data_IF_303227593292
#
_entry.id   IF_303227593292
#
_cell.length_a   1.000
_cell.length_b   1.000
_cell.length_c   1.000
_cell.angle_alpha   90.00
_cell.angle_beta   90.00
_cell.angle_gamma   90.00
#
_symmetry.space_group_name_H-M   'P 1'
#
loop_
_entity.id
_entity.type
_entity.pdbx_description
1 polymer ?
#
# COMPACT_ATOMS: atom_id res chain seq x y z
N UNK A 1 5.54 -9.18 21.24
CA UNK A 1 6.60 -8.39 20.89
C UNK A 1 7.54 -9.31 20.19
N UNK A 2 8.26 -8.85 19.53
CA UNK A 2 8.82 -9.22 18.35
C UNK A 2 10.53 -9.49 18.41
N UNK A 3 11.10 -9.63 19.59
CA UNK A 3 12.28 -9.81 20.56
C UNK A 3 12.09 -10.06 21.71
N UNK A 4 13.02 -11.06 22.63
CA UNK A 4 12.79 -11.45 23.90
C UNK A 4 15.08 -11.12 23.95
N UNK A 5 15.36 -10.72 24.58
CA UNK A 5 16.41 -10.85 24.92
C UNK A 5 16.66 -10.78 26.21
N UNK A 6 18.15 -11.30 26.62
CA UNK A 6 18.53 -11.41 28.58
C UNK A 6 19.70 -10.03 28.39
N UNK A 7 19.19 -9.25 28.96
CA UNK A 7 20.13 -8.34 29.22
C UNK A 7 21.24 -8.86 30.54
N UNK A 8 22.28 -9.40 30.28
CA UNK A 8 23.44 -9.71 31.07
C UNK A 8 23.89 -8.62 32.39
N UNK A 9 23.35 -6.88 32.38
CA UNK A 9 24.02 -6.13 33.23
C UNK A 9 23.10 -6.27 34.21
N UNK A 10 21.65 -6.14 33.87
CA UNK A 10 20.30 -6.24 34.64
C UNK A 10 20.04 -7.58 35.16
N UNK A 11 20.81 -8.74 34.73
CA UNK A 11 20.70 -9.98 34.98
C UNK A 11 18.98 -10.72 34.49
N UNK A 12 18.00 -9.92 33.58
CA UNK A 12 16.35 -9.70 33.31
C UNK A 12 16.31 -10.18 32.07
N UNK A 13 15.35 -10.75 31.58
CA UNK A 13 14.60 -10.75 30.07
C UNK A 13 14.26 -9.16 30.03
N UNK A 14 14.67 -8.92 28.54
CA UNK A 14 13.92 -7.28 28.39
C UNK A 14 12.89 -7.60 26.94
N UNK A 15 11.97 -7.03 26.84
CA UNK A 15 10.98 -7.66 25.48
C UNK A 15 11.28 -6.22 24.78
N UNK A 16 11.23 -6.38 23.47
CA UNK A 16 10.99 -4.83 22.69
C UNK A 16 10.00 -5.58 21.42
N UNK A 17 9.65 -4.32 20.81
CA UNK A 17 8.52 -4.73 19.46
C UNK A 17 8.93 -3.59 18.36
N UNK A 18 9.64 -4.00 17.15
CA UNK A 18 9.48 -2.87 16.22
C UNK A 18 7.83 -2.16 16.40
N UNK A 19 7.64 -1.30 16.15
CA UNK A 19 6.65 -0.12 16.18
C UNK A 19 6.88 0.71 14.80
N UNK A 20 5.37 1.24 14.38
CA UNK A 20 5.43 2.24 13.15
C UNK A 20 5.87 3.42 13.58
N UNK A 21 6.46 4.11 13.42
CA UNK A 21 6.64 5.59 14.09
C UNK A 21 5.38 6.06 12.58
N UNK A 22 4.12 6.54 13.24
CA UNK A 22 3.35 7.03 12.96
C UNK A 22 3.50 8.54 12.63
N UNK A 23 4.66 9.38 13.01
CA UNK A 23 5.10 10.25 12.86
C UNK A 23 5.94 10.71 11.52
N UNK A 24 6.47 9.22 11.05
CA UNK A 24 7.68 9.32 9.93
C UNK A 24 6.83 9.24 8.61
N UNK A 25 7.83 9.53 7.14
CA UNK A 25 7.56 9.70 5.90
C UNK A 25 6.74 7.77 5.44
N UNK A 26 5.93 7.55 5.61
CA UNK A 26 5.06 6.32 4.56
C UNK A 26 4.92 6.99 3.96
N UNK A 27 5.05 6.26 2.80
CA UNK A 27 4.53 5.97 1.03
C UNK A 27 4.12 4.87 0.31
N UNK A 28 3.24 4.54 -0.01
CA UNK A 28 3.01 3.67 -0.67
C UNK A 28 2.91 3.45 -2.16
N UNK A 29 3.28 4.77 -2.59
CA UNK A 29 3.42 4.79 -3.99
C UNK A 29 4.70 3.90 -4.74
N UNK A 30 5.74 4.32 -4.30
CA UNK A 30 7.14 3.68 -5.21
C UNK A 30 6.56 2.12 -4.99
N UNK A 31 6.15 1.44 -3.83
CA UNK A 31 5.85 0.27 -4.08
C UNK A 31 4.65 -0.48 -4.35
N UNK A 32 3.69 0.57 -4.71
CA UNK A 32 2.57 0.48 -5.62
C UNK A 32 2.82 0.24 -6.96
N UNK A 33 3.45 0.65 -7.45
CA UNK A 33 4.28 1.21 -8.85
C UNK A 33 5.39 -0.22 -9.30
N UNK A 34 6.15 -1.03 -8.31
CA UNK A 34 6.59 -1.79 -8.57
C UNK A 34 5.72 -3.40 -8.53
N UNK A 35 4.53 -3.66 -7.74
CA UNK A 35 3.50 -3.96 -7.34
C UNK A 35 2.49 -4.12 -8.61
N UNK A 36 2.23 -2.97 -9.19
CA UNK A 36 1.47 -2.94 -10.57
C UNK A 36 1.81 -3.60 -11.80
N UNK A 37 3.33 -2.97 -12.09
CA UNK A 37 4.31 -4.22 -13.32
C UNK A 37 4.54 -5.57 -12.92
N UNK A 38 5.11 -6.05 -11.44
CA UNK A 38 4.65 -7.88 -11.40
C UNK A 38 3.68 -7.91 -11.10
N UNK A 39 2.50 -7.18 -11.71
CA UNK A 39 1.17 -8.00 -12.08
C UNK A 39 0.46 -7.69 -13.24
N UNK A 40 1.65 -7.15 -14.25
CA UNK A 40 1.28 -7.06 -16.00
C UNK A 40 1.23 -5.67 -16.00
N UNK A 41 1.21 -4.71 -15.62
CA UNK A 41 0.96 -3.38 -15.79
C UNK A 41 2.10 -2.93 -16.94
N UNK A 42 2.29 -2.11 -17.39
CA UNK A 42 2.99 -1.10 -18.81
C UNK A 42 2.95 -0.33 -18.71
N UNK A 43 2.75 0.70 -19.16
CA UNK A 43 2.85 2.02 -19.25
C UNK A 43 1.82 2.81 -18.16
N UNK A 44 2.42 3.95 -17.28
CA UNK A 44 1.07 4.43 -15.93
C UNK A 44 1.70 6.06 -16.26
N UNK A 45 0.71 6.70 -15.99
CA UNK A 45 1.17 8.65 -15.60
C UNK A 45 1.43 8.01 -13.68
N UNK A 46 1.91 8.73 -13.55
CA UNK A 46 2.36 9.53 -12.03
C UNK A 46 2.32 10.45 -11.94
N UNK A 47 1.38 10.89 -11.21
CA UNK A 47 1.33 12.44 -11.00
C UNK A 47 2.15 12.88 -9.21
N UNK A 48 3.19 13.02 -9.27
CA UNK A 48 3.79 13.39 -7.71
C UNK A 48 2.94 14.77 -7.28
N UNK A 49 2.41 14.39 -5.57
CA UNK A 49 2.23 15.30 -5.40
C UNK A 49 2.85 15.66 -4.14
N UNK A 50 3.47 16.51 -3.96
CA UNK A 50 4.41 17.33 -3.07
C UNK A 50 5.39 16.87 -2.91
N UNK A 51 6.65 16.64 -2.28
CA UNK A 51 8.07 16.70 -1.82
C UNK A 51 8.12 15.71 -0.92
N UNK A 52 9.50 15.12 -0.62
CA UNK A 52 10.19 14.67 0.58
C UNK A 52 10.53 15.83 1.62
N UNK A 53 10.34 16.25 1.28
CA UNK A 53 10.90 17.86 1.98
C UNK A 53 10.26 19.21 2.01
N UNK A 54 9.48 19.33 3.19
CA UNK A 54 9.27 20.51 3.56
C UNK A 54 8.00 21.78 2.91
N UNK A 55 6.79 21.96 3.83
CA UNK A 55 6.31 23.37 2.99
C UNK A 55 6.41 24.44 4.21
N UNK A 56 6.89 25.82 3.35
CA UNK A 56 7.23 26.45 4.33
C UNK A 56 8.72 26.48 5.03
N UNK A 57 9.44 25.40 5.39
CA UNK A 57 10.83 25.25 5.90
C UNK A 57 10.55 24.67 7.04
N UNK A 58 9.20 24.22 7.19
CA UNK A 58 8.81 23.09 8.33
C UNK A 58 8.58 21.97 7.80
N UNK A 59 9.24 20.74 7.84
CA UNK A 59 8.97 19.53 7.70
C UNK A 59 7.42 18.84 8.26
N UNK A 60 6.73 19.18 7.15
CA UNK A 60 5.13 18.64 7.25
C UNK A 60 5.16 16.92 7.02
N UNK A 61 5.25 15.97 8.21
CA UNK A 61 5.54 14.41 7.77
C UNK A 61 3.83 14.12 7.15
N UNK A 62 3.70 13.14 6.45
CA UNK A 62 2.48 12.45 5.78
C UNK A 62 2.16 12.79 4.73
N UNK A 63 1.23 12.31 4.51
CA UNK A 63 0.33 12.19 3.49
C UNK A 63 -0.58 13.75 3.69
N UNK A 64 -0.92 14.72 2.40
CA UNK A 64 -1.96 15.93 2.35
C UNK A 64 -3.73 15.22 1.46
N UNK A 65 -4.33 15.59 2.23
CA UNK A 65 -5.35 15.48 1.11
C UNK A 65 -5.48 16.35 0.33
N UNK A 66 -5.17 17.43 0.54
CA UNK A 66 -5.21 18.63 -0.41
C UNK A 66 -4.13 18.47 -1.43
N UNK A 67 -3.17 18.24 -1.05
CA UNK A 67 -2.15 17.67 -2.41
C UNK A 67 -2.31 16.59 -3.03
N UNK A 68 -3.25 15.72 -2.84
CA UNK A 68 -3.74 14.43 -3.25
C UNK A 68 -4.86 15.17 -4.39
N UNK A 69 -5.76 16.08 -3.64
CA UNK A 69 -6.85 16.60 -4.33
C UNK A 69 -6.32 17.53 -5.58
N UNK A 70 -4.89 17.95 -5.65
CA UNK A 70 -4.21 18.93 -6.57
C UNK A 70 -4.18 17.81 -7.69
N UNK A 71 -3.09 17.19 -7.08
CA UNK A 71 -3.22 15.97 -8.09
C UNK A 71 -3.88 15.23 -9.45
N UNK A 72 -5.07 15.15 -8.71
CA UNK A 72 -6.48 14.83 -9.31
C UNK A 72 -7.58 15.86 -10.07
N UNK A 73 -6.88 16.51 -9.77
CA UNK A 73 -7.57 18.45 -10.53
C UNK A 73 -6.35 18.21 -11.84
N UNK A 74 -4.95 18.11 -11.36
CA UNK A 74 -3.85 18.22 -12.93
C UNK A 74 -4.45 17.23 -13.88
N UNK A 75 -5.08 15.88 -13.44
CA UNK A 75 -5.52 14.79 -14.77
C UNK A 75 -6.81 15.13 -15.37
N UNK A 76 -7.46 16.37 -14.46
CA UNK A 76 -9.15 16.58 -14.66
C UNK A 76 -9.20 16.63 -16.12
N UNK A 77 -8.53 17.65 -16.85
CA UNK A 77 -8.67 17.53 -18.26
C UNK A 77 -7.18 16.95 -19.27
N UNK A 78 -6.62 16.09 -18.72
CA UNK A 78 -5.94 15.75 -19.37
C UNK A 78 -6.47 14.44 -20.04
N UNK A 79 -6.09 13.92 -21.33
CA UNK A 79 -6.63 12.80 -21.93
C UNK A 79 -5.18 11.77 -22.13
N UNK A 80 -5.59 10.71 -21.28
CA UNK A 80 -5.13 8.88 -21.61
C UNK A 80 -5.08 8.16 -20.38
N UNK A 81 -5.16 8.81 -18.94
CA UNK A 81 -5.64 7.88 -18.08
C UNK A 81 -7.14 7.46 -18.00
N UNK A 82 -6.95 5.91 -18.09
CA UNK A 82 -8.09 4.93 -18.63
C UNK A 82 -8.82 4.55 -16.39
N UNK A 83 -7.42 4.40 -15.93
CA UNK A 83 -7.82 4.03 -14.63
C UNK A 83 -7.32 5.45 -13.74
N UNK A 84 -7.64 5.40 -12.79
CA UNK A 84 -6.93 6.45 -11.49
C UNK A 84 -7.02 5.21 -10.20
N UNK A 85 -5.80 5.13 -9.43
CA UNK A 85 -5.89 4.70 -8.27
C UNK A 85 -5.13 5.92 -6.93
N UNK A 86 -5.09 5.79 -5.98
CA UNK A 86 -4.62 6.83 -4.81
C UNK A 86 -4.12 5.93 -3.74
N UNK A 87 -3.04 5.05 -4.13
CA UNK A 87 -2.34 3.96 -2.70
C UNK A 87 -2.10 4.97 -1.59
N UNK A 88 -1.48 5.96 -1.62
CA UNK A 88 -1.18 6.69 -1.00
C UNK A 88 -2.59 7.28 0.21
N UNK A 89 -3.57 7.21 -0.53
CA UNK A 89 -4.66 8.21 0.39
C UNK A 89 -5.26 7.08 1.79
N UNK A 90 -4.67 6.19 1.75
CA UNK A 90 -4.70 5.04 3.15
C UNK A 90 -3.87 5.43 4.02
N UNK A 91 -3.14 6.45 4.09
CA UNK A 91 -2.30 7.32 5.27
C UNK A 91 -2.35 8.66 5.21
N UNK A 92 -3.82 8.73 5.11
CA UNK A 92 -4.42 10.07 5.50
C UNK A 92 -4.69 10.09 6.78
N UNK A 93 -4.66 11.26 7.59
CA UNK A 93 -4.94 11.06 9.19
C UNK A 93 -6.29 11.06 9.57
N UNK A 94 -6.64 10.60 10.19
CA UNK A 94 -8.12 10.03 10.92
C UNK A 94 -7.91 11.68 11.87
N UNK A 95 -9.15 11.93 11.80
CA UNK A 95 -9.38 13.53 12.17
C UNK A 95 -10.17 13.08 13.71
N UNK A 96 -10.72 12.08 13.89
CA UNK A 96 -11.11 11.92 15.63
C UNK A 96 -11.12 10.40 15.75
N UNK A 97 -9.64 9.50 15.73
CA UNK A 97 -9.43 8.35 16.40
C UNK A 97 -9.72 8.20 17.55
N UNK A 98 -9.97 8.55 18.50
CA UNK A 98 -10.85 8.31 19.57
C UNK A 98 -12.39 8.22 19.41
N UNK A 99 -12.82 8.67 18.54
CA UNK A 99 -14.47 8.44 18.09
C UNK A 99 -14.79 7.79 17.09
N UNK A 100 -14.60 7.63 15.90
CA UNK A 100 -14.57 6.94 14.68
C UNK A 100 -13.15 6.43 14.34
N UNK A 101 -12.28 5.27 14.06
CA UNK A 101 -11.29 5.42 13.71
C UNK A 101 -10.78 5.06 12.63
N UNK A 102 -12.48 3.99 12.04
CA UNK A 102 -12.26 3.86 10.14
C UNK A 102 -12.74 5.11 9.33
N UNK A 103 -12.63 6.00 9.68
CA UNK A 103 -12.49 7.07 8.47
C UNK A 103 -11.67 8.38 8.81
N UNK A 104 -10.86 9.10 7.64
CA UNK A 104 -10.65 10.55 7.70
C UNK A 104 -11.59 10.94 6.72
N UNK A 105 -11.69 12.52 7.06
CA UNK A 105 -12.93 13.34 6.16
C UNK A 105 -12.06 13.73 4.98
N UNK A 106 -10.34 13.90 4.96
CA UNK A 106 -9.52 13.86 3.82
C UNK A 106 -9.67 12.93 2.67
N UNK A 107 -9.54 11.46 3.52
CA UNK A 107 -10.06 10.23 2.33
C UNK A 107 -11.64 10.80 2.02
N UNK A 108 -12.06 10.44 2.72
CA UNK A 108 -14.02 10.92 1.94
C UNK A 108 -13.95 11.60 1.07
N UNK A 109 -13.69 12.83 1.35
CA UNK A 109 -13.64 14.03 0.09
C UNK A 109 -12.97 13.79 -1.25
N UNK A 110 -11.72 13.20 -1.16
CA UNK A 110 -11.03 12.60 -2.37
C UNK A 110 -11.18 11.50 -2.89
N UNK A 111 -12.12 10.63 -2.68
CA UNK A 111 -12.79 9.61 -2.56
C UNK A 111 -13.79 10.03 -3.67
N UNK A 112 -14.59 10.81 -3.01
CA UNK A 112 -16.34 11.50 -3.46
C UNK A 112 -15.64 12.02 -4.77
N UNK A 113 -14.68 12.70 -4.30
CA UNK A 113 -13.73 13.77 -5.77
C UNK A 113 -13.44 12.80 -7.04
N UNK A 114 -12.74 11.55 -6.75
CA UNK A 114 -12.25 10.86 -7.69
C UNK A 114 -13.48 10.00 -8.37
N UNK A 115 -13.96 9.79 -7.89
CA UNK A 115 -15.58 8.93 -8.21
C UNK A 115 -16.15 10.41 -9.26
N UNK A 116 -16.79 10.93 -8.61
CA UNK A 116 -16.95 12.39 -9.48
C UNK A 116 -16.49 12.56 -10.81
N UNK A 117 -15.06 12.88 -10.89
CA UNK A 117 -14.09 12.96 -12.17
C UNK A 117 -14.20 11.82 -13.14
N UNK A 118 -14.39 10.61 -12.35
CA UNK A 118 -14.56 9.40 -13.21
C UNK A 118 -15.89 9.34 -13.88
N UNK A 119 -16.63 9.55 -13.55
CA UNK A 119 -18.36 9.68 -13.86
C UNK A 119 -18.61 10.85 -14.68
N UNK A 120 -17.82 12.08 -14.36
CA UNK A 120 -17.73 13.22 -15.36
C UNK A 120 -16.91 13.31 -16.82
N UNK A 121 -16.18 12.51 -16.79
CA UNK A 121 -14.89 12.27 -17.45
C UNK A 121 -15.89 11.09 -18.60
N UNK A 122 -16.26 10.22 -18.36
CA UNK A 122 -16.58 8.67 -19.06
C UNK A 122 -15.72 8.10 -19.45
N UNK A 123 -14.05 8.69 -19.38
CA UNK A 123 -13.22 7.88 -19.90
C UNK A 123 -12.26 6.96 -19.18
N UNK A 124 -12.40 7.10 -17.76
CA UNK A 124 -11.88 6.55 -16.58
C UNK A 124 -12.31 6.02 -15.56
N UNK A 125 -11.68 5.29 -14.72
CA UNK A 125 -12.45 3.71 -13.57
C UNK A 125 -11.79 4.48 -12.61
N UNK A 126 -12.30 4.41 -11.27
CA UNK A 126 -11.37 4.50 -9.91
C UNK A 126 -11.18 2.94 -9.40
N UNK A 127 -10.00 2.83 -9.39
CA UNK A 127 -9.78 1.46 -8.62
C UNK A 127 -9.48 2.38 -6.83
N UNK A 128 -10.25 1.69 -6.09
CA UNK A 128 -10.48 2.30 -4.48
C UNK A 128 -9.92 1.23 -3.33
N UNK A 129 -8.84 1.64 -2.49
CA UNK A 129 -8.66 0.46 -1.57
C UNK A 129 -9.57 1.11 -0.08
N UNK A 130 -9.70 0.07 0.82
CA UNK A 130 -10.52 0.75 1.99
C UNK A 130 -9.82 1.36 3.17
N UNK A 131 -10.10 2.52 3.39
CA UNK A 131 -9.68 2.98 4.75
C UNK A 131 -9.86 2.26 5.55
N UNK A 132 -8.86 2.52 6.56
CA UNK A 132 -8.85 1.92 8.34
C UNK A 132 -8.73 0.25 7.81
N UNK A 133 -8.67 -0.37 6.93
CA UNK A 133 -8.12 -1.95 6.70
C UNK A 133 -7.19 -2.13 7.52
N UNK A 134 -5.89 -0.95 7.66
CA UNK A 134 -4.54 -1.95 8.27
C UNK A 134 -5.15 -2.11 9.60
N UNK A 135 -6.26 -1.81 10.34
CA UNK A 135 -6.91 -1.86 11.84
C UNK A 135 -7.55 -2.66 11.97
N UNK A 136 -7.68 -3.42 10.95
CA UNK A 136 -8.34 -4.81 10.95
C UNK A 136 -7.58 -5.76 11.74
N UNK A 137 -7.60 -6.67 12.71
CA UNK A 137 -6.80 -7.50 13.12
C UNK A 137 -7.18 -8.68 12.36
N UNK A 138 -6.13 -9.76 12.80
CA UNK A 138 -6.68 -11.23 11.65
C UNK A 138 -7.82 -12.22 12.51
N UNK A 139 -8.34 -11.96 13.71
CA UNK A 139 -9.69 -12.19 14.38
C UNK A 139 -10.71 -11.92 13.34
N UNK A 140 -10.31 -11.02 12.47
CA UNK A 140 -11.99 -10.31 11.73
C UNK A 140 -12.43 -9.22 12.32
N UNK A 141 -12.39 -8.66 13.72
CA UNK A 141 -12.65 -8.04 14.40
C UNK A 141 -13.15 -6.83 13.55
N UNK A 142 -14.03 -5.59 14.26
CA UNK A 142 -14.81 -4.18 13.72
C UNK A 142 -14.38 -4.35 12.02
N UNK A 143 -14.38 -5.65 11.31
CA UNK A 143 -14.46 -5.63 10.04
C UNK A 143 -16.22 -4.58 9.30
N UNK A 144 -17.03 -4.91 10.04
CA UNK A 144 -18.13 -4.73 9.64
C UNK A 144 -18.05 -3.16 10.07
N UNK A 145 -17.31 -2.65 10.40
CA UNK A 145 -17.49 -0.99 11.12
C UNK A 145 -16.94 -0.26 10.33
N UNK A 146 -15.91 -0.88 9.18
CA UNK A 146 -14.58 -0.31 8.76
C UNK A 146 -15.32 -0.09 7.05
N UNK A 147 -16.24 -1.30 6.57
CA UNK A 147 -16.75 -1.16 5.69
C UNK A 147 -18.06 -0.33 5.94
N UNK A 148 -18.98 0.03 6.72
CA UNK A 148 -20.13 0.62 6.93
C UNK A 148 -19.27 2.21 7.00
N UNK A 149 -18.65 2.38 7.44
CA UNK A 149 -17.95 3.70 7.61
C UNK A 149 -17.29 4.14 6.28
N UNK A 150 -16.63 3.64 4.90
CA UNK A 150 -16.22 3.31 3.99
C UNK A 150 -17.64 3.43 2.95
N UNK A 151 -18.82 3.22 3.16
CA UNK A 151 -20.21 3.25 2.85
C UNK A 151 -20.70 4.29 2.71
N UNK A 152 -20.66 4.57 3.87
CA UNK A 152 -21.50 6.05 4.72
C UNK A 152 -20.45 6.87 4.47
N UNK A 153 -18.88 6.95 3.73
CA UNK A 153 -18.19 8.25 3.28
C UNK A 153 -18.16 8.42 1.78
N UNK A 154 -18.64 7.25 0.99
CA UNK A 154 -18.30 7.46 -0.51
C UNK A 154 -19.41 7.84 -0.90
N UNK A 155 -20.53 8.48 -0.21
CA UNK A 155 -21.62 9.62 -0.99
C UNK A 155 -22.52 8.66 -2.18
N UNK A 156 -22.69 9.07 -2.66
CA UNK A 156 -23.85 8.33 -4.42
C UNK A 156 -23.60 8.64 -5.74
N UNK A 157 -22.56 9.68 -6.08
CA UNK A 157 -22.16 9.95 -7.23
C UNK A 157 -21.17 9.03 -7.72
N UNK A 158 -21.12 9.18 -8.82
CA UNK A 158 -20.07 8.07 -9.72
C UNK A 158 -19.96 6.52 -9.16
N UNK A 159 -20.63 6.41 -8.31
CA UNK A 159 -20.76 4.40 -8.14
C UNK A 159 -20.30 3.81 -9.21
N UNK A 160 -21.02 3.80 -10.24
CA UNK A 160 -20.23 2.63 -11.45
C UNK A 160 -19.59 2.65 -12.17
N UNK A 161 -18.42 3.78 -11.56
CA UNK A 161 -17.25 4.02 -12.26
C UNK A 161 -16.42 4.31 -10.96
N UNK A 162 -16.65 3.23 -10.44
CA UNK A 162 -15.33 2.84 -9.02
C UNK A 162 -15.75 1.44 -8.41
N UNK A 163 -14.75 0.63 -8.35
CA UNK A 163 -14.58 -0.64 -7.78
C UNK A 163 -13.94 -1.05 -6.38
N UNK A 164 -13.97 -1.16 -5.14
CA UNK A 164 -13.07 -1.08 -3.75
C UNK A 164 -12.87 -2.33 -3.97
N UNK A 165 -11.54 -2.75 -3.15
CA UNK A 165 -10.94 -3.88 -3.00
C UNK A 165 -10.39 -3.94 -1.32
N UNK A 166 -10.67 -5.36 -1.16
CA UNK A 166 -10.21 -5.51 0.51
C UNK A 166 -9.60 -6.86 0.45
N UNK A 167 -8.77 -7.11 1.30
CA UNK A 167 -8.15 -6.77 2.44
C UNK A 167 -6.65 -5.73 1.91
N UNK A 168 -6.07 -5.88 2.74
CA UNK A 168 -4.48 -5.08 2.29
C UNK A 168 -3.89 -6.42 1.68
N UNK A 169 -2.44 -6.57 1.37
CA UNK A 169 -1.55 -7.70 0.64
C UNK A 169 -0.53 -7.74 1.60
N UNK A 170 0.09 -8.89 1.89
CA UNK A 170 1.21 -8.95 2.41
C UNK A 170 2.28 -9.75 1.21
N UNK A 171 2.91 -8.60 0.96
CA UNK A 171 3.74 -8.99 -0.52
C UNK A 171 5.33 -9.11 -0.76
N UNK A 172 5.87 -9.48 -1.62
CA UNK A 172 7.69 -9.59 -1.34
C UNK A 172 8.03 -8.56 -2.24
N UNK A 173 7.63 -7.43 -2.58
CA UNK A 173 8.40 -6.18 -3.04
C UNK A 173 9.60 -5.87 -2.79
N UNK A 174 9.23 -5.36 -1.29
CA UNK A 174 10.68 -5.14 -0.69
C UNK A 174 11.15 -6.43 0.26
N UNK A 175 12.94 -6.68 -0.11
CA UNK A 175 13.76 -7.52 0.00
C UNK A 175 14.62 -6.81 0.99
N UNK A 176 15.01 -8.01 1.90
CA UNK A 176 15.45 -7.85 3.14
C UNK A 176 17.19 -6.69 2.33
N UNK A 177 17.73 -6.78 1.50
CA UNK A 177 18.68 -5.94 1.00
C UNK A 177 18.82 -4.53 0.63
N UNK A 178 17.37 -4.60 0.14
CA UNK A 178 16.92 -2.80 0.39
C UNK A 178 16.57 -1.92 1.92
N UNK A 179 16.85 -2.89 3.01
CA UNK A 179 16.26 -2.27 4.46
C UNK A 179 17.92 -2.60 5.18
N UNK A 180 17.79 -1.64 6.03
CA UNK A 180 18.88 -1.21 6.66
C UNK A 180 18.55 -0.56 8.42
N UNK A 181 19.62 -0.42 8.91
CA UNK A 181 19.43 0.31 10.11
C UNK A 181 19.01 1.58 10.14
N UNK A 182 19.14 2.17 9.01
CA UNK A 182 18.19 3.38 8.91
C UNK A 182 17.12 3.46 9.10
N UNK A 183 16.54 2.27 8.76
CA UNK A 183 15.04 1.92 8.69
C UNK A 183 14.41 2.30 10.04
N UNK A 184 15.41 2.90 10.53
CA UNK A 184 15.14 2.61 12.36
C UNK A 184 15.36 4.43 12.59
N UNK A 185 14.47 5.01 12.96
CA UNK A 185 14.54 6.55 13.44
C UNK A 185 15.71 6.56 14.36
N UNK A 186 16.21 8.11 14.16
CA UNK A 186 17.23 8.81 14.91
C UNK A 186 16.88 7.85 16.68
N UNK A 187 16.23 8.40 16.97
CA UNK A 187 15.86 8.09 18.64
C UNK A 187 15.82 6.42 19.05
N UNK A 188 15.20 5.78 17.55
CA UNK A 188 15.34 4.10 17.66
C UNK A 188 16.51 3.38 17.71
N UNK A 189 17.84 4.13 17.04
CA UNK A 189 18.72 3.85 16.89
C UNK A 189 19.67 3.91 17.99
N UNK A 190 19.55 4.80 19.11
CA UNK A 190 20.23 4.61 20.30
C UNK A 190 19.83 2.88 21.00
N UNK A 191 18.62 2.65 20.87
CA UNK A 191 18.20 1.06 21.75
C UNK A 191 18.91 0.24 20.31
N UNK A 192 18.66 0.55 19.30
CA UNK A 192 19.23 -0.85 18.24
C UNK A 192 20.76 -0.88 19.04
N UNK A 193 21.65 0.34 19.46
CA UNK A 193 22.97 0.57 19.59
C UNK A 193 22.98 -0.58 20.71
N UNK A 194 22.41 -0.53 22.03
CA UNK A 194 22.37 -1.21 23.21
C UNK A 194 22.17 -2.25 22.81
N UNK A 195 21.48 -3.25 22.00
CA UNK A 195 20.57 -4.45 21.70
C UNK A 195 21.94 -5.04 20.49
N UNK A 196 22.44 -4.41 19.83
CA UNK A 196 23.69 -4.84 19.35
C UNK A 196 24.75 -4.89 20.24
N UNK A 197 24.95 -4.19 20.70
CA UNK A 197 26.49 -4.62 22.09
C UNK A 197 26.11 -5.56 23.08
N UNK A 198 25.14 -5.58 23.60
CA UNK A 198 24.57 -6.92 24.30
C UNK A 198 24.92 -7.98 23.31
N UNK A 199 24.30 -8.30 22.46
CA UNK A 199 24.49 -9.48 21.24
C UNK A 199 26.04 -9.88 21.08
N UNK A 200 26.44 -8.75 20.70
CA UNK A 200 27.72 -8.96 20.49
C UNK A 200 28.86 -9.31 21.80
N UNK A 201 28.74 -8.78 22.38
CA UNK A 201 29.42 -8.99 24.52
C UNK A 201 28.80 -11.29 24.49
N UNK A 202 26.96 -10.92 24.34
CA UNK A 202 26.88 -12.71 24.43
C UNK A 202 27.53 -13.50 23.14
N UNK A 203 27.89 -13.32 21.95
CA UNK A 203 28.20 -13.98 20.88
C UNK A 203 30.04 -13.94 20.43
N UNK A 204 30.77 -12.70 21.34
CA UNK A 204 31.93 -12.35 20.88
C UNK A 204 32.72 -12.07 21.99
N UNK A 205 32.25 -11.91 23.36
CA UNK A 205 32.90 -11.96 24.53
C UNK A 205 32.68 -12.67 25.61
N UNK A 206 32.69 -13.77 25.42
CA UNK A 206 32.40 -14.84 26.57
C UNK A 206 30.94 -14.80 27.25
N UNK A 207 29.70 -13.78 26.93
CA UNK A 207 28.93 -13.86 27.34
C UNK A 207 28.47 -12.77 28.25
N UNK A 208 29.12 -11.59 28.57
CA UNK A 208 29.50 -11.26 29.61
C UNK A 208 30.24 -9.67 28.41
N UNK A 209 29.48 -8.77 29.05
CA UNK A 209 30.40 -7.27 28.95
C UNK A 209 31.71 -6.89 29.29
N UNK A 210 32.55 -6.17 28.77
CA UNK A 210 33.77 -5.38 28.95
C UNK A 210 33.77 -4.93 30.71
N UNK A 211 34.47 -4.83 31.85
CA UNK A 211 34.53 -4.18 32.88
C UNK A 211 34.93 -3.04 31.89
N UNK A 212 34.32 -2.04 33.13
CA UNK A 212 35.00 -0.58 32.52
C UNK A 212 35.83 -0.24 32.74
N UNK A 213 36.24 0.28 31.50
CA UNK A 213 37.68 0.64 31.30
C UNK A 213 38.62 -0.60 30.55
N UNK A 214 37.96 -1.35 30.81
CA UNK A 214 39.39 -2.85 30.12
C UNK A 214 38.32 -3.02 28.53
N UNK A 215 39.24 -3.51 27.73
CA UNK A 215 39.10 -4.29 26.40
C UNK A 215 38.35 -5.77 26.43
N UNK A 216 37.59 -5.96 25.61
CA UNK A 216 37.13 -6.89 24.90
C UNK A 216 38.09 -7.83 24.38
N UNK A 217 37.41 -9.18 23.96
CA UNK A 217 37.89 -9.58 22.80
C UNK A 217 38.03 -8.99 21.56
N UNK A 218 39.31 -9.30 20.60
CA UNK A 218 39.19 -8.42 19.18
C UNK A 218 38.19 -8.91 18.37
N UNK A 219 37.53 -9.43 18.28
CA UNK A 219 36.46 -9.77 17.44
C UNK A 219 35.45 -8.77 18.11
N UNK A 220 35.08 -8.90 19.48
CA UNK A 220 34.03 -7.68 20.25
C UNK A 220 34.65 -6.32 19.79
N UNK A 221 35.95 -5.84 19.95
CA UNK A 221 36.10 -4.09 19.68
C UNK A 221 35.97 -3.84 18.09
N UNK A 222 36.16 -4.80 17.45
CA UNK A 222 36.21 -4.80 15.75
C UNK A 222 34.41 -4.34 15.79
N UNK A 223 33.78 -5.20 16.23
CA UNK A 223 32.08 -4.86 15.76
C UNK A 223 31.76 -3.83 16.64
N UNK A 224 32.45 -3.32 17.96
CA UNK A 224 31.76 -2.52 18.45
C UNK A 224 31.92 -0.83 18.07
N UNK A 225 33.53 -0.64 16.87
CA UNK A 225 33.52 0.24 16.15
C UNK A 225 32.21 0.19 14.92
N UNK A 226 31.44 -0.73 14.33
CA UNK A 226 30.53 -0.91 13.73
C UNK A 226 29.59 -0.18 14.23
N UNK A 227 28.77 -1.18 15.36
CA UNK A 227 28.07 -0.84 15.92
C UNK A 227 27.64 0.90 16.40
N UNK A 228 29.18 1.67 16.94
CA UNK A 228 29.00 3.07 16.99
C UNK A 228 28.33 3.92 15.81
N UNK A 229 28.83 3.43 14.68
CA UNK A 229 28.23 4.15 13.67
C UNK A 229 27.06 4.08 13.26
N UNK A 230 26.23 3.36 13.91
CA UNK A 230 25.21 3.42 13.95
C UNK A 230 23.74 4.40 14.23
N UNK A 231 24.41 5.02 14.96
CA UNK A 231 23.47 5.92 15.61
C UNK A 231 23.97 7.96 14.76
N UNK A 232 24.98 7.43 13.96
CA UNK A 232 25.56 8.23 12.88
C UNK A 232 24.29 9.12 11.94
N UNK A 233 24.08 10.13 11.82
CA UNK A 233 23.02 10.71 10.55
C UNK A 233 23.86 10.64 9.36
N UNK A 234 24.59 11.52 9.48
CA UNK A 234 25.37 11.42 8.08
C UNK A 234 26.54 10.64 7.23
N UNK A 235 26.52 9.29 7.93
CA UNK A 235 27.55 8.59 6.88
C UNK A 235 27.63 8.20 5.71
N UNK A 236 28.65 8.58 4.52
CA UNK A 236 28.49 8.16 3.21
C UNK A 236 27.45 6.96 2.88
N UNK A 237 27.37 6.60 1.68
CA UNK A 237 26.31 5.78 1.26
C UNK A 237 27.10 4.17 1.22
N UNK A 238 27.98 4.42 0.72
CA UNK A 238 28.76 3.14 1.00
C UNK A 238 29.39 2.72 2.20
N UNK A 239 29.89 3.57 3.35
CA UNK A 239 29.80 3.14 4.35
C UNK A 239 28.27 3.00 5.26
N UNK A 240 27.49 3.59 5.21
CA UNK A 240 26.22 2.75 5.47
C UNK A 240 26.10 1.23 5.24
N UNK A 241 26.44 0.77 4.00
CA UNK A 241 26.33 -0.39 3.17
C UNK A 241 27.08 -1.33 3.75
N UNK A 242 28.38 -1.27 3.89
CA UNK A 242 29.39 -1.68 4.56
C UNK A 242 29.03 -1.77 6.34
N UNK A 243 28.26 -0.96 7.00
CA UNK A 243 27.81 -1.19 8.50
C UNK A 243 26.75 -2.38 8.28
N UNK A 244 25.53 -1.94 7.30
CA UNK A 244 24.77 -2.80 7.15
C UNK A 244 25.21 -4.23 6.83
N UNK A 245 26.13 -4.42 5.94
CA UNK A 245 26.50 -6.22 5.62
C UNK A 245 27.05 -6.68 6.71
N UNK A 246 28.23 -5.98 7.61
CA UNK A 246 28.85 -6.42 8.43
C UNK A 246 28.09 -6.70 9.75
N UNK A 247 27.20 -6.26 9.98
CA UNK A 247 26.40 -6.19 11.63
C UNK A 247 24.87 -7.42 11.02
N UNK A 248 24.33 -6.82 9.91
CA UNK A 248 23.86 -8.01 9.28
C UNK A 248 24.49 -9.48 9.22
N UNK A 249 25.30 -9.79 8.43
CA UNK A 249 26.27 -10.74 8.60
C UNK A 249 26.82 -11.64 10.11
N UNK A 250 26.50 -11.01 10.99
CA UNK A 250 27.38 -11.08 12.37
C UNK A 250 26.44 -11.48 13.56
N UNK A 251 25.45 -10.14 13.72
CA UNK A 251 24.68 -10.17 14.81
C UNK A 251 23.09 -10.19 14.03
N UNK A 252 22.88 -11.76 14.54
CA UNK A 252 21.27 -12.04 13.89
C UNK A 252 20.12 -11.39 14.43
N UNK A 253 20.57 -10.72 15.43
CA UNK A 253 19.18 -9.41 16.00
C UNK A 253 19.21 -8.35 15.13
N UNK A 254 20.31 -7.91 14.08
CA UNK A 254 19.72 -6.94 13.57
C UNK A 254 18.87 -7.24 12.22
N UNK A 255 19.20 -8.74 11.39
CA UNK A 255 18.73 -9.80 11.19
C UNK A 255 17.19 -9.82 11.36
N UNK A 256 16.92 -10.26 12.70
CA UNK A 256 15.70 -10.31 12.87
C UNK A 256 15.06 -9.10 12.91
N UNK A 257 15.12 -8.24 13.46
CA UNK A 257 14.71 -6.12 13.42
C UNK A 257 14.23 -6.05 11.91
N UNK A 258 15.19 -6.41 10.94
CA UNK A 258 15.44 -5.83 9.69
C UNK A 258 13.97 -7.07 8.98
N UNK A 259 14.07 -8.26 9.16
CA UNK A 259 12.72 -8.58 8.65
C UNK A 259 11.39 -8.56 9.28
N UNK A 260 11.40 -7.80 10.51
CA UNK A 260 10.23 -7.45 10.99
C UNK A 260 10.13 -6.17 10.40
N UNK A 261 10.91 -5.49 9.69
CA UNK A 261 10.51 -3.86 9.00
C UNK A 261 10.39 -4.32 7.74
N UNK A 262 10.91 -5.64 6.97
CA UNK A 262 10.96 -5.97 6.05
C UNK A 262 8.84 -6.33 5.27
N UNK A 263 8.62 -6.62 6.73
CA UNK A 263 7.10 -7.72 7.04
C UNK A 263 5.97 -6.00 6.60
N UNK A 264 6.72 -5.17 7.52
CA UNK A 264 5.49 -3.88 7.43
C UNK A 264 5.84 -3.36 6.44
N UNK A 265 6.87 -3.26 5.90
CA UNK A 265 7.04 -2.47 4.43
C UNK A 265 6.41 -2.87 3.55
N UNK A 266 6.39 -4.46 3.45
CA UNK A 266 5.65 -4.78 2.70
C UNK A 266 3.77 -5.47 2.69
N UNK A 267 3.09 -4.20 3.73
CA UNK A 267 1.61 -4.53 4.00
C UNK A 267 1.91 -3.54 2.38
N UNK A 268 0.60 -3.95 1.62
CA UNK A 268 0.34 -2.66 0.45
C UNK A 268 -1.44 -2.86 0.13
N UNK A 269 -1.69 -1.84 -0.37
CA UNK A 269 -3.05 -1.45 -0.48
C UNK A 269 -3.29 -2.30 -1.99
N UNK A 270 -4.29 -2.85 -2.08
CA UNK A 270 -4.59 -3.71 -3.44
C UNK A 270 -4.49 -3.00 -4.76
N UNK A 271 -5.00 -1.95 -4.66
CA UNK A 271 -5.37 -1.08 -5.52
C UNK A 271 -4.49 -1.05 -7.23
N UNK A 272 -3.17 -0.96 -6.67
CA UNK A 272 -1.60 -0.96 -7.61
C UNK A 272 -1.70 -2.52 -8.36
N UNK A 273 -1.82 -3.81 -7.51
CA UNK A 273 -1.30 -5.08 -8.27
C UNK A 273 -2.94 -5.29 -8.43
N UNK A 274 -4.38 -4.89 -8.03
CA UNK A 274 -5.43 -4.87 -9.15
C UNK A 274 -5.46 -4.03 -10.43
N UNK A 275 -4.98 -2.72 -10.49
CA UNK A 275 -4.90 -2.64 -11.99
C UNK A 275 -3.58 -2.96 -12.85
N UNK A 276 -2.34 -3.44 -12.29
CA UNK A 276 -1.79 -4.38 -13.05
C UNK A 276 -2.33 -5.74 -13.58
N UNK A 277 -3.20 -6.54 -12.60
CA UNK A 277 -4.30 -7.34 -12.98
C UNK A 277 -5.46 -6.90 -14.22
N UNK A 278 -6.23 -5.77 -14.35
CA UNK A 278 -6.74 -5.13 -14.90
C UNK A 278 -6.42 -5.40 -16.52
N UNK A 279 -5.05 -4.79 -16.27
CA UNK A 279 -4.02 -4.13 -18.13
C UNK A 279 -3.94 -5.61 -18.29
N UNK A 280 -3.27 -6.78 -17.32
CA UNK A 280 -3.34 -8.29 -17.94
C UNK A 280 -4.36 -8.84 -18.39
N UNK A 281 -5.68 -8.89 -18.09
CA UNK A 281 -7.22 -9.32 -18.50
C UNK A 281 -6.99 -9.07 -19.61
N UNK A 282 -6.78 -7.25 -19.70
CA UNK A 282 -7.58 -6.61 -20.82
C UNK A 282 -6.62 -6.88 -22.05
N UNK A 283 -5.22 -7.41 -22.08
CA UNK A 283 -4.32 -7.42 -22.72
C UNK A 283 -4.78 -9.29 -23.65
N UNK A 284 -5.02 -10.06 -22.18
CA UNK A 284 -5.07 -11.20 -22.71
C UNK A 284 -6.49 -11.66 -23.26
N UNK A 285 -7.82 -11.30 -22.61
CA UNK A 285 -8.84 -11.72 -22.71
C UNK A 285 -10.24 -10.54 -23.06
N UNK A 286 -9.37 -8.88 -23.27
CA UNK A 286 -10.37 -7.64 -24.08
C UNK A 286 -11.07 -7.72 -22.26
N UNK A 287 -11.54 -6.22 -22.53
CA UNK A 287 -12.15 -5.38 -21.33
C UNK A 287 -13.67 -5.83 -20.61
N UNK A 288 -14.17 -6.80 -21.95
CA UNK A 288 -15.50 -7.24 -21.35
C UNK A 288 -15.17 -8.77 -20.45
N UNK A 289 -13.52 -8.92 -19.93
CA UNK A 289 -13.61 -10.16 -18.96
C UNK A 289 -13.38 -9.72 -17.42
N UNK A 290 -14.34 -10.56 -16.88
CA UNK A 290 -14.43 -9.85 -15.43
C UNK A 290 -12.30 -10.04 -15.13
N UNK A 291 -11.86 -9.14 -14.49
CA UNK A 291 -10.90 -9.39 -13.72
C UNK A 291 -10.73 -10.05 -11.99
N UNK A 292 -11.64 -11.26 -12.27
CA UNK A 292 -11.96 -11.73 -10.94
C UNK A 292 -11.83 -13.34 -11.50
N UNK A 293 -11.76 -14.17 -10.35
CA UNK A 293 -12.04 -16.05 -10.74
C UNK A 293 -10.42 -16.52 -10.32
N UNK A 294 -10.63 -17.21 -10.35
CA UNK A 294 -9.81 -18.40 -10.70
C UNK A 294 -8.26 -18.17 -11.36
N UNK A 295 -8.45 -17.46 -12.58
CA UNK A 295 -7.01 -16.96 -13.24
C UNK A 295 -6.96 -15.48 -12.91
N UNK A 296 -7.70 -14.85 -11.69
CA UNK A 296 -7.54 -13.49 -11.81
C UNK A 296 -6.36 -13.20 -10.48
N UNK A 297 -5.07 -14.60 -10.43
CA UNK A 297 -3.70 -14.57 -9.34
C UNK A 297 -3.12 -12.92 -9.46
N UNK A 298 -2.59 -12.93 -8.09
CA UNK A 298 -1.57 -11.95 -8.10
C UNK A 298 -0.26 -11.92 -7.63
N UNK A 299 0.39 -11.93 -8.68
CA UNK A 299 2.11 -12.13 -8.22
C UNK A 299 2.69 -10.98 -7.52
N UNK A 300 3.50 -11.65 -7.05
CA UNK A 300 4.66 -11.18 -6.03
C UNK A 300 3.26 -10.57 -4.52
N UNK A 301 2.47 -11.60 -3.93
CA UNK A 301 1.35 -11.46 -2.85
C UNK A 301 1.65 -12.54 -2.38
N UNK A 302 2.23 -12.79 -0.95
CA UNK A 302 2.37 -14.01 -0.49
C UNK A 302 0.59 -14.20 -0.05
N UNK A 303 -0.23 -13.59 0.56
CA UNK A 303 -1.47 -13.64 1.05
C UNK A 303 -2.50 -12.09 1.66
N UNK A 304 -3.69 -12.25 1.31
CA UNK A 304 -4.02 -11.16 2.09
C UNK A 304 -3.73 -10.75 3.45
N UNK A 305 -3.97 -10.03 4.03
CA UNK A 305 -3.82 -9.38 5.59
C UNK A 305 -4.86 -10.44 6.19
N UNK A 306 -6.14 -10.12 5.53
CA UNK A 306 -7.35 -10.59 6.19
C UNK A 306 -7.88 -12.23 5.87
N UNK A 307 -7.82 -13.04 6.12
CA UNK A 307 -8.72 -14.31 5.49
C UNK A 307 -9.85 -14.21 5.41
N UNK A 308 -10.38 -14.36 4.70
CA UNK A 308 -12.00 -14.53 4.73
C UNK A 308 -12.42 -15.63 4.18
N UNK A 309 -13.83 -15.59 4.92
CA UNK A 309 -14.74 -17.08 4.40
C UNK A 309 -15.67 -16.38 3.77
N UNK A 310 -16.80 -17.74 3.14
CA UNK A 310 -17.79 -17.35 2.35
C UNK A 310 -18.60 -16.12 2.71
N UNK A 311 -19.19 -16.27 3.96
CA UNK A 311 -19.94 -15.51 4.70
C UNK A 311 -19.79 -14.03 4.87
N UNK A 312 -18.57 -13.98 5.28
CA UNK A 312 -17.56 -12.58 5.47
C UNK A 312 -17.68 -12.06 4.02
N UNK A 313 -17.39 -12.69 3.06
CA UNK A 313 -17.39 -11.77 1.85
C UNK A 313 -19.34 -11.85 1.11
N UNK A 314 -19.60 -12.40 1.57
CA UNK A 314 -20.90 -12.42 1.55
C UNK A 314 -21.74 -11.10 1.70
N UNK A 315 -21.29 -10.53 2.87
CA UNK A 315 -21.72 -9.32 3.18
C UNK A 315 -20.99 -8.06 2.68
N UNK A 316 -19.79 -8.45 2.32
CA UNK A 316 -18.74 -7.49 1.28
C UNK A 316 -19.55 -7.17 0.32
N UNK A 317 -19.84 -8.43 -0.34
CA UNK A 317 -20.32 -8.21 -2.09
C UNK A 317 -21.57 -8.22 -2.63
N UNK A 318 -22.92 -8.19 -1.62
CA UNK A 318 -23.71 -7.86 -1.63
C UNK A 318 -24.90 -6.97 -0.40
N UNK A 319 -23.86 -5.68 0.00
CA UNK A 319 -24.82 -5.08 1.22
C UNK A 319 -26.32 -4.79 0.23
N UNK A 320 -26.59 -4.73 1.21
CA UNK A 320 -28.06 -4.07 1.54
C UNK A 320 -28.37 -2.70 1.11
N UNK A 321 -27.31 -1.35 0.98
CA UNK A 321 -26.98 -0.11 0.56
C UNK A 321 -26.36 -0.19 -1.23
N UNK A 322 -26.32 -1.37 -2.03
CA UNK A 322 -25.52 -1.91 -3.04
C UNK A 322 -23.95 -1.48 -3.10
N UNK A 323 -23.70 -0.86 -2.40
CA UNK A 323 -22.05 -0.37 -2.18
C UNK A 323 -20.99 -1.35 -1.95
N UNK A 324 -20.86 -2.48 -3.14
CA UNK A 324 -20.22 -3.60 -3.07
C UNK A 324 -18.79 -3.42 -2.83
N UNK A 325 -17.98 -4.46 -2.27
CA UNK A 325 -16.55 -4.03 -1.84
C UNK A 325 -16.03 -6.21 -2.31
N UNK A 326 -14.81 -5.73 -2.83
CA UNK A 326 -14.71 -7.04 -4.07
C UNK A 326 -13.63 -7.41 -2.90
N UNK A 327 -13.46 -8.81 -2.96
CA UNK A 327 -12.41 -9.76 -1.83
C UNK A 327 -11.27 -9.93 -2.97
N UNK A 328 -10.45 -10.16 -2.23
CA UNK A 328 -9.13 -10.94 -2.58
C UNK A 328 -9.29 -12.26 -1.74
N UNK A 329 -8.94 -13.23 -2.33
CA UNK A 329 -8.97 -14.11 -0.94
C UNK A 329 -7.69 -14.95 -1.76
N UNK A 330 -7.22 -15.82 -1.10
CA UNK A 330 -6.18 -17.35 -1.17
C UNK A 330 -7.00 -18.92 -0.55
N UNK A 331 -6.82 -19.63 -1.74
CA UNK A 331 -7.56 -20.45 -1.73
C UNK A 331 -6.18 -21.63 -1.59
N UNK A 332 -6.13 -23.03 -1.09
CA UNK A 332 -4.99 -23.64 -0.71
C UNK A 332 -4.39 -24.51 -2.50
N UNK A 333 -3.31 -24.43 -2.46
CA UNK A 333 -2.76 -24.53 -3.85
C UNK A 333 -3.32 -23.05 -5.07
N UNK A 334 -3.30 -22.18 -5.17
CA UNK A 334 -4.25 -21.29 -5.50
C UNK A 334 -3.24 -19.69 -5.08
N UNK A 335 -2.50 -19.23 -5.76
CA UNK A 335 -2.33 -17.52 -5.60
C UNK A 335 -3.46 -16.87 -4.76
N UNK A 336 -2.99 -15.96 -4.48
CA UNK A 336 -3.80 -15.03 -4.00
C UNK A 336 -4.92 -14.32 -5.07
N UNK A 337 -5.96 -14.65 -5.16
CA UNK A 337 -7.04 -14.25 -6.33
C UNK A 337 -7.74 -12.80 -6.09
N UNK A 338 -8.19 -12.09 -6.95
CA UNK A 338 -9.16 -11.24 -6.90
C UNK A 338 -10.56 -12.05 -7.13
N UNK A 339 -11.58 -11.88 -5.90
CA UNK A 339 -12.26 -12.94 -5.95
C UNK A 339 -14.15 -12.23 -5.89
N UNK A 340 -14.12 -11.14 -6.57
CA UNK A 340 -15.16 -10.23 -6.83
C UNK A 340 -14.57 -9.39 -8.09
N UNK A 341 -15.82 -8.58 -9.09
CA UNK A 341 -16.02 -7.95 -10.18
C UNK A 341 -17.07 -7.12 -10.12
N UNK A 342 -17.38 -6.69 -8.65
CA UNK A 342 -18.54 -5.53 -8.71
C UNK A 342 -18.09 -4.21 -8.65
N UNK A 343 -18.72 -3.29 -9.27
CA UNK A 343 -18.88 -1.81 -9.05
C UNK A 343 -19.11 -1.26 -8.09
N UNK A 344 -18.78 0.04 -7.21
CA UNK A 344 -19.68 0.01 -5.98
C UNK A 344 -21.74 0.54 -6.74
N UNK A 345 -21.43 0.30 -7.30
CA UNK A 345 -23.03 0.27 -7.67
C UNK A 345 -23.73 -1.38 -8.15
N UNK A 346 -23.04 -1.99 -6.87
CA UNK A 346 -23.74 -3.57 -6.76
C UNK A 346 -25.01 -3.95 -7.04
N UNK A 347 -25.83 -3.18 -6.63
CA UNK A 347 -27.42 -3.49 -6.75
C UNK A 347 -28.70 -3.33 -7.80
N UNK A 348 -27.46 -2.21 -9.12
CA UNK A 348 -27.69 -1.82 -9.87
C UNK A 348 -27.97 -3.09 -10.98
N UNK A 349 -29.49 -3.06 -11.88
CA UNK A 349 -29.23 -4.10 -13.00
C UNK A 349 -28.82 -3.64 -14.53
N UNK A 350 -28.03 -2.34 -14.45
CA UNK A 350 -27.09 -2.54 -15.88
C UNK A 350 -25.77 -2.37 -14.98
N UNK A 351 -25.23 -1.77 -13.95
CA UNK A 351 -24.61 -1.19 -13.41
C UNK A 351 -23.09 -1.78 -12.70
N UNK A 352 -24.31 -3.30 -12.34
CA UNK A 352 -23.47 -4.36 -11.40
C UNK A 352 -22.41 -4.27 -11.01
N UNK A 353 -21.16 -4.64 -12.82
CA UNK A 353 -20.43 -5.07 -12.95
C UNK A 353 -19.54 -4.62 -13.59
N UNK A 354 -17.64 -4.67 -13.14
CA UNK A 354 -16.75 -3.90 -13.66
C UNK A 354 -16.92 -4.15 -14.97
N UNK A 355 -16.71 -5.27 -15.57
CA UNK A 355 -16.06 -5.51 -17.22
C UNK A 355 -17.07 -4.77 -17.76
N UNK A 356 -18.83 -5.28 -17.34
CA UNK A 356 -20.23 -3.91 -18.29
C UNK A 356 -19.34 -2.80 -18.35
N UNK A 357 -19.31 -2.03 -16.92
CA UNK A 357 -19.35 -0.85 -16.88
C UNK A 357 -17.61 -0.62 -18.05
N UNK A 358 -16.59 -0.79 -18.12
CA UNK A 358 -15.50 -0.95 -18.54
C UNK A 358 -16.06 -1.09 -19.93
N UNK A 359 -16.42 -2.51 -20.53
CA UNK A 359 -16.51 -2.47 -22.12
C UNK A 359 -17.28 -0.85 -22.94
N UNK A 360 -18.49 -0.57 -21.56
CA UNK A 360 -19.18 0.58 -22.29
C UNK A 360 -18.24 1.63 -22.47
N UNK A 361 -17.53 2.23 -21.94
CA UNK A 361 -16.30 2.85 -21.56
C UNK A 361 -16.08 2.93 -22.76
N UNK A 362 -14.91 1.70 -22.92
CA UNK A 362 -14.40 1.18 -24.01
C UNK A 362 -15.10 1.67 -25.68
N UNK A 363 -16.45 1.01 -25.72
CA UNK A 363 -17.10 1.45 -26.83
C UNK A 363 -17.18 2.97 -26.58
N UNK A 364 -17.81 3.58 -25.78
CA UNK A 364 -18.03 5.23 -25.95
C UNK A 364 -16.28 5.71 -26.68
N UNK A 365 -15.19 5.53 -25.69
CA UNK A 365 -13.94 6.13 -26.36
C UNK A 365 -13.79 5.76 -27.75
N UNK A 366 -13.85 4.42 -27.89
CA UNK A 366 -13.16 4.26 -29.55
C UNK A 366 -14.61 4.62 -30.64
N UNK A 367 -15.74 4.92 -30.47
CA UNK A 367 -16.89 5.50 -31.30
C UNK A 367 -16.14 7.04 -31.10
N UNK A 368 -16.11 8.41 -30.29
CA UNK A 368 -15.47 9.04 -30.57
C UNK A 368 -14.46 9.56 -30.88
N UNK A 369 -13.44 8.60 -30.89
CA UNK A 369 -12.23 8.61 -31.69
C UNK A 369 -12.42 8.60 -32.85
N UNK A 370 -13.09 7.51 -33.27
CA UNK A 370 -13.23 6.95 -34.75
C UNK A 370 -14.12 8.27 -35.46
N UNK A 371 -15.03 8.82 -34.66
CA UNK A 371 -15.80 10.07 -35.03
C UNK A 371 -15.05 11.38 -35.31
N UNK A 372 -14.12 11.34 -34.74
CA UNK A 372 -13.24 13.03 -34.19
C UNK A 372 -12.90 13.49 -35.50
N UNK A 373 -12.66 12.81 -36.80
CA UNK A 373 -12.45 13.77 -38.16
C UNK A 373 -13.72 14.25 -38.70
N UNK A 374 -14.68 14.00 -38.37
CA UNK A 374 -16.33 14.52 -38.85
C UNK A 374 -16.68 15.42 -38.00
N UNK A 375 -15.88 15.86 -37.03
CA UNK A 375 -16.53 16.89 -36.13
C UNK A 375 -16.98 17.98 -36.56
N UNK A 376 -16.16 18.73 -37.48
CA UNK A 376 -16.28 19.80 -38.88
C UNK A 376 -16.66 19.30 -40.36
N UNK A 377 -17.05 18.20 -40.99
CA UNK A 377 -17.75 17.86 -41.86
C UNK A 377 -19.33 18.56 -42.15
N UNK A 378 -19.05 18.25 -43.47
CA UNK A 378 -20.73 19.53 -43.90
C UNK A 378 -21.98 18.33 -43.16
N UNK A 379 -22.92 19.03 -42.65
CA UNK A 379 -23.71 18.71 -41.66
C UNK A 379 -24.99 18.08 -43.17
N UNK A 380 -25.01 16.89 -44.09
CA UNK A 380 -25.25 16.15 -44.80
C UNK A 380 -25.45 14.85 -45.02
N UNK A 381 -26.33 14.44 -45.98
CA UNK A 381 -26.55 12.99 -45.67
C UNK A 381 -25.17 12.10 -46.00
N UNK A 382 -24.34 12.50 -46.78
CA UNK A 382 -22.90 11.85 -47.14
C UNK A 382 -22.38 12.16 -45.79
N UNK A 383 -22.88 12.73 -45.04
CA UNK A 383 -21.72 12.44 -43.59
C UNK A 383 -22.15 11.53 -42.36
N UNK A 384 -23.75 11.06 -42.76
CA UNK A 384 -24.08 10.24 -41.78
C UNK A 384 -24.43 9.01 -42.44
N UNK A 385 -23.99 8.79 -43.35
CA UNK A 385 -24.01 7.21 -43.90
C UNK A 385 -22.73 7.06 -43.88
#
# INVERSE_FOLDING_TARGET
PDLNIYDPAAQVNRYYAVVEDRSAWKFNLYKGIRLFFENGGTECFVVSVGDYTTREGELQAGVSGESLEGGLDAIADFDGPTLVLLPDALLLPNDDPEGDPWQSSQFVSLTQKTLRQCADRGDRFAILDIYGSSLVPSTNENMGSVFEAFRQGIGNEGLSYGAAYFPLLETTVVSLSEIGYLSFTPESRGILKELLTWQNAALNNGGTLPPEGEQGSAKYEMLQVEIAKVVENDLPPEEVAQVNQTLTGTLPILQQLLQAVVKRENILPPSSAVAGLYVRVDSSSGVWTAPAGMNAGLESVIRPTILLNDSEQGEMNVPAGGRAINAIRTFPGIASVVWGARTLDGNSNDWRYIQVRRTLIYIEQSIKNALQPFVFAANSSATWS
#
